data_IF_631309350888
#
_entry.id   IF_631309350888
#
_cell.length_a   1.000
_cell.length_b   1.000
_cell.length_c   1.000
_cell.angle_alpha   90.00
_cell.angle_beta   90.00
_cell.angle_gamma   90.00
#
_symmetry.space_group_name_H-M   'P 1'
#
loop_
_entity.id
_entity.type
_entity.pdbx_description
1 polymer ?
#
# COMPACT_ATOMS: atom_id res chain seq x y z
N UNK A 1 30.47 -16.50 36.25
CA UNK A 1 30.95 -15.94 37.86
C UNK A 1 31.85 -17.32 38.12
N UNK A 2 33.00 -17.14 38.20
CA UNK A 2 33.94 -18.06 38.96
C UNK A 2 35.29 -18.02 38.19
N UNK A 3 35.95 -16.78 38.26
CA UNK A 3 37.16 -16.45 37.29
C UNK A 3 38.34 -15.97 38.29
N UNK A 4 37.81 -15.05 39.60
CA UNK A 4 38.73 -14.23 40.40
C UNK A 4 39.93 -14.93 41.09
N UNK A 5 39.26 -16.42 41.68
CA UNK A 5 40.31 -16.60 43.03
C UNK A 5 41.92 -16.81 42.58
N UNK A 6 42.54 -17.12 40.75
CA UNK A 6 43.39 -17.43 40.51
C UNK A 6 44.17 -16.54 40.41
N UNK A 7 43.92 -15.58 39.83
CA UNK A 7 44.92 -14.25 39.71
C UNK A 7 45.90 -13.51 41.29
N UNK A 8 44.86 -13.79 42.23
CA UNK A 8 45.45 -13.22 43.69
C UNK A 8 46.97 -14.33 44.38
N UNK A 9 46.65 -15.01 44.01
CA UNK A 9 47.56 -16.18 44.81
C UNK A 9 49.07 -15.77 43.31
N UNK A 10 48.66 -15.69 42.75
CA UNK A 10 49.98 -15.23 41.63
C UNK A 10 50.42 -13.84 41.76
N UNK A 11 50.03 -13.10 41.99
CA UNK A 11 50.50 -11.55 42.30
C UNK A 11 51.02 -11.72 43.90
N UNK A 12 50.54 -12.50 45.15
CA UNK A 12 51.38 -12.59 46.42
C UNK A 12 52.59 -13.40 45.74
N UNK A 13 52.59 -14.47 45.29
CA UNK A 13 53.97 -15.13 44.85
C UNK A 13 55.03 -13.74 44.51
N UNK A 14 54.77 -13.18 43.18
CA UNK A 14 55.31 -13.21 42.50
C UNK A 14 56.47 -11.56 43.84
N UNK A 15 55.41 -11.37 44.14
CA UNK A 15 55.85 -10.03 45.71
C UNK A 15 56.67 -10.66 46.52
N UNK A 16 56.33 -12.15 46.82
CA UNK A 16 57.06 -12.85 48.10
C UNK A 16 58.67 -13.40 47.43
N UNK A 17 58.84 -13.21 46.29
CA UNK A 17 59.77 -13.62 45.48
C UNK A 17 60.40 -12.55 45.38
N UNK A 18 60.59 -10.82 44.94
CA UNK A 18 61.08 -9.94 45.46
C UNK A 18 61.77 -9.50 46.73
N UNK A 19 60.62 -9.51 47.85
CA UNK A 19 60.88 -9.66 49.08
C UNK A 19 62.43 -10.39 49.59
N UNK A 20 62.16 -11.96 49.11
CA UNK A 20 63.53 -12.47 49.38
C UNK A 20 64.45 -12.44 48.69
N UNK A 21 64.51 -11.77 47.10
CA UNK A 21 65.73 -11.38 46.98
C UNK A 21 66.29 -10.26 47.45
N UNK A 22 65.62 -9.21 47.75
CA UNK A 22 66.09 -8.36 48.27
C UNK A 22 66.59 -8.13 49.67
N UNK A 23 66.26 -9.62 50.19
CA UNK A 23 66.37 -9.82 51.59
C UNK A 23 67.59 -10.61 51.48
N UNK A 24 68.51 -11.95 50.02
CA UNK A 24 69.09 -12.09 49.99
C UNK A 24 70.33 -11.30 49.51
N UNK A 25 70.31 -10.49 48.75
CA UNK A 25 70.73 -9.76 48.45
C UNK A 25 71.35 -8.67 49.74
N UNK A 26 70.61 -7.99 50.24
CA UNK A 26 71.24 -7.23 51.76
C UNK A 26 72.13 -7.93 52.68
N UNK A 27 71.54 -9.24 52.56
CA UNK A 27 72.07 -10.57 53.74
C UNK A 27 73.82 -10.72 52.89
N UNK A 28 74.10 -11.05 51.89
CA UNK A 28 75.14 -11.47 51.37
C UNK A 28 75.97 -9.87 51.34
N UNK A 29 75.60 -8.71 51.18
CA UNK A 29 76.29 -7.55 51.03
C UNK A 29 76.76 -7.70 53.21
N UNK A 30 75.69 -7.80 53.89
CA UNK A 30 76.01 -7.78 55.26
C UNK A 30 77.39 -8.67 55.64
N UNK A 31 77.53 -9.96 55.15
CA UNK A 31 78.45 -11.14 55.33
C UNK A 31 79.59 -10.44 54.64
N UNK A 32 79.77 -9.94 53.51
CA UNK A 32 81.12 -9.92 52.61
C UNK A 32 81.28 -8.18 53.70
N UNK A 33 80.54 -7.44 53.57
CA UNK A 33 81.31 -6.26 54.73
C UNK A 33 81.70 -6.49 55.95
N UNK A 34 80.95 -7.94 56.67
CA UNK A 34 81.57 -8.39 58.01
C UNK A 34 83.07 -8.74 57.92
N UNK A 35 83.03 -9.60 56.50
CA UNK A 35 84.09 -9.88 56.53
C UNK A 35 85.98 -9.47 56.10
N UNK A 36 84.91 -7.83 55.83
CA UNK A 36 86.19 -6.92 55.39
C UNK A 36 86.65 -5.98 56.98
N UNK A 37 86.20 -6.12 58.05
CA UNK A 37 86.32 -5.71 59.30
C UNK A 37 86.10 -4.00 59.21
N UNK A 38 85.55 -3.99 58.51
CA UNK A 38 84.90 -2.53 58.84
C UNK A 38 83.84 -2.43 59.79
N UNK A 39 84.05 -1.01 60.70
CA UNK A 39 83.23 -0.65 62.14
C UNK A 39 82.15 -0.53 61.62
N UNK A 40 81.28 -1.28 62.60
CA UNK A 40 79.51 -2.11 62.34
C UNK A 40 78.63 -0.79 62.36
N UNK A 41 79.13 0.13 62.20
CA UNK A 41 78.30 1.19 61.59
C UNK A 41 77.99 1.61 60.61
N UNK A 42 79.20 1.27 59.75
CA UNK A 42 79.26 1.06 58.50
C UNK A 42 78.58 0.12 57.98
N UNK A 43 78.56 -0.68 57.98
CA UNK A 43 78.17 -1.60 57.55
C UNK A 43 76.58 -1.84 57.29
N UNK A 44 76.21 -1.08 58.42
CA UNK A 44 74.61 -1.69 58.58
C UNK A 44 73.90 -0.40 57.73
N UNK A 45 74.89 0.39 57.36
CA UNK A 45 74.32 1.62 57.07
C UNK A 45 74.48 1.48 55.42
N UNK A 46 75.41 0.45 55.08
CA UNK A 46 75.44 0.05 53.91
C UNK A 46 74.87 -0.69 53.20
N UNK A 47 74.28 -2.16 54.14
CA UNK A 47 73.26 -2.72 53.59
C UNK A 47 72.13 -2.59 53.10
N UNK A 48 71.54 -1.15 54.00
CA UNK A 48 69.95 -0.76 53.99
C UNK A 48 70.43 0.44 52.87
N UNK A 49 71.42 0.65 52.28
CA UNK A 49 71.65 1.64 51.23
C UNK A 49 71.35 0.38 49.80
N UNK A 50 72.51 -0.31 49.68
CA UNK A 50 71.94 -1.46 48.60
C UNK A 50 70.66 -2.24 48.97
N UNK A 51 70.56 -2.50 49.85
CA UNK A 51 68.92 -3.16 49.83
C UNK A 51 67.58 -1.86 49.50
N UNK A 52 67.81 -0.82 50.34
CA UNK A 52 67.00 0.16 49.34
C UNK A 52 67.22 0.46 48.22
N UNK A 53 68.28 1.03 47.46
CA UNK A 53 68.61 0.94 45.94
C UNK A 53 67.86 -0.41 44.93
N UNK A 54 68.50 -1.64 45.59
CA UNK A 54 67.55 -2.65 44.38
C UNK A 54 66.15 -2.65 44.95
N UNK A 55 65.10 -2.29 45.93
CA UNK A 55 64.26 -1.65 45.83
C UNK A 55 63.52 -0.89 44.43
N UNK A 56 64.47 0.19 44.70
CA UNK A 56 64.17 1.34 43.87
C UNK A 56 64.00 0.95 42.25
N UNK A 57 64.90 0.48 42.29
CA UNK A 57 65.29 -0.04 40.90
C UNK A 57 64.19 -1.04 40.57
N UNK A 58 64.12 -2.21 41.50
CA UNK A 58 63.21 -3.57 40.76
C UNK A 58 61.04 -2.91 40.86
N UNK A 59 61.26 -1.27 41.41
CA UNK A 59 60.10 -0.59 41.55
C UNK A 59 59.99 0.24 39.73
N UNK A 60 60.77 0.89 39.75
CA UNK A 60 60.83 1.65 38.37
C UNK A 60 60.63 0.42 37.26
N UNK A 61 61.25 -1.04 37.13
CA UNK A 61 61.07 -1.75 36.41
C UNK A 61 59.83 -2.36 36.29
N UNK A 62 58.61 -2.45 37.25
CA UNK A 62 57.49 -2.84 37.36
C UNK A 62 56.56 -1.59 37.12
N UNK A 63 57.27 -0.32 36.90
CA UNK A 63 56.44 0.59 36.89
C UNK A 63 56.12 0.65 35.23
N UNK A 64 57.53 1.12 34.54
CA UNK A 64 57.75 0.82 33.14
C UNK A 64 57.05 -0.42 32.34
N UNK A 65 56.65 -1.51 33.08
CA UNK A 65 55.75 -2.98 32.47
C UNK A 65 54.64 -2.43 32.46
N UNK A 66 54.04 -1.45 33.96
CA UNK A 66 52.71 -1.50 33.85
C UNK A 66 52.48 -0.62 33.11
N UNK A 67 53.08 0.76 32.46
CA UNK A 67 53.05 1.54 31.43
C UNK A 67 52.32 0.72 30.15
N UNK A 68 53.30 0.15 29.56
CA UNK A 68 53.60 -0.95 28.19
C UNK A 68 51.94 -1.35 28.32
N UNK A 69 51.62 -1.77 29.73
CA UNK A 69 50.31 -2.99 29.55
C UNK A 69 49.08 -2.55 29.42
N UNK A 70 49.15 -0.96 30.22
CA UNK A 70 47.66 -0.01 30.16
C UNK A 70 47.74 0.31 28.67
N UNK A 71 48.53 0.93 27.98
CA UNK A 71 48.86 1.29 26.67
C UNK A 71 47.85 0.25 25.67
N UNK A 72 48.37 -0.51 25.87
CA UNK A 72 47.95 -1.97 24.74
C UNK A 72 46.46 -2.07 25.25
N UNK A 73 46.46 -2.21 26.34
CA UNK A 73 44.91 -2.30 26.58
C UNK A 73 44.17 -1.14 26.29
N UNK A 74 44.42 -0.03 26.60
CA UNK A 74 44.01 1.49 25.83
C UNK A 74 43.52 1.48 24.89
N UNK A 75 44.54 1.15 23.85
CA UNK A 75 44.37 0.96 22.20
C UNK A 75 43.37 0.37 21.58
N UNK A 76 43.18 -1.17 22.02
CA UNK A 76 42.46 -2.19 21.54
C UNK A 76 41.08 -2.23 22.03
N UNK A 77 40.56 -0.89 23.50
CA UNK A 77 39.66 -0.69 23.45
C UNK A 77 38.50 0.26 22.60
N UNK A 78 39.99 1.65 22.66
CA UNK A 78 39.38 2.39 21.40
C UNK A 78 39.28 2.29 20.05
N UNK A 79 39.80 0.91 19.21
CA UNK A 79 39.55 0.16 17.88
C UNK A 79 38.10 -0.70 18.11
N UNK A 80 37.71 -1.33 19.48
CA UNK A 80 36.60 -1.97 19.68
C UNK A 80 35.60 -1.06 19.74
N UNK A 81 35.64 -0.11 20.39
CA UNK A 81 34.62 1.22 20.49
C UNK A 81 34.44 2.15 19.41
N UNK A 82 35.43 2.14 18.37
CA UNK A 82 34.95 2.40 16.85
C UNK A 82 34.57 1.85 15.81
N UNK A 83 34.58 0.38 16.33
CA UNK A 83 33.93 -0.61 15.74
C UNK A 83 32.27 -0.46 15.87
N UNK A 84 32.45 -0.69 17.49
CA UNK A 84 30.77 -0.78 17.53
C UNK A 84 30.13 0.60 17.41
N UNK A 85 30.74 1.37 17.38
CA UNK A 85 29.87 3.14 17.42
C UNK A 85 29.88 2.93 15.68
N UNK A 86 30.62 2.69 15.19
CA UNK A 86 30.12 2.40 13.44
C UNK A 86 28.99 1.47 13.28
N UNK A 87 29.05 0.06 13.93
CA UNK A 87 27.83 -0.70 13.57
C UNK A 87 26.55 -0.18 14.05
N UNK A 88 26.92 0.63 15.45
CA UNK A 88 25.46 1.06 15.88
C UNK A 88 24.72 2.66 15.11
N UNK A 89 25.87 3.26 14.19
CA UNK A 89 25.34 4.47 13.31
C UNK A 89 24.85 3.95 12.12
N UNK A 90 25.45 2.85 11.51
CA UNK A 90 25.00 2.27 9.82
C UNK A 90 23.13 1.45 10.09
N UNK A 91 23.19 0.52 11.65
CA UNK A 91 21.77 -0.01 11.49
C UNK A 91 20.96 1.04 12.15
N UNK A 92 21.19 2.09 13.37
CA UNK A 92 20.07 3.32 13.20
C UNK A 92 19.81 3.70 12.15
N UNK A 93 20.93 4.43 10.76
CA UNK A 93 20.74 5.04 9.75
C UNK A 93 19.98 4.05 8.79
N UNK A 94 19.75 2.76 8.67
CA UNK A 94 18.81 2.10 8.02
C UNK A 94 17.45 1.91 8.30
N UNK A 95 17.57 1.68 9.93
CA UNK A 95 15.77 2.05 10.60
C UNK A 95 15.29 3.19 10.28
N UNK A 96 16.14 3.95 10.26
CA UNK A 96 15.50 5.74 10.76
C UNK A 96 14.75 5.51 8.95
N UNK A 97 16.08 4.91 7.86
CA UNK A 97 15.58 5.28 6.58
C UNK A 97 14.23 4.94 6.13
N UNK A 98 13.88 3.52 6.50
CA UNK A 98 12.74 2.97 6.48
C UNK A 98 11.34 3.20 6.70
N UNK A 99 12.22 4.00 8.12
CA UNK A 99 11.17 4.46 8.78
C UNK A 99 10.42 5.71 8.61
N UNK A 100 11.58 6.56 7.63
CA UNK A 100 11.39 7.81 6.69
C UNK A 100 10.34 7.47 5.68
N UNK A 101 10.43 6.72 5.13
CA UNK A 101 10.11 6.03 3.59
C UNK A 101 8.26 5.72 3.88
N UNK A 102 8.04 4.78 5.07
CA UNK A 102 6.94 4.40 5.47
C UNK A 102 5.72 5.82 6.16
N UNK A 103 6.75 6.91 6.93
CA UNK A 103 6.21 7.82 6.86
C UNK A 103 5.64 8.77 6.14
N UNK A 104 7.03 8.90 5.03
CA UNK A 104 6.53 9.91 4.09
C UNK A 104 5.08 9.40 2.92
N UNK A 105 5.53 7.84 2.79
CA UNK A 105 4.37 6.95 2.30
C UNK A 105 2.75 7.53 3.02
N UNK A 106 2.62 7.51 4.19
CA UNK A 106 1.53 8.07 5.22
C UNK A 106 1.15 9.03 5.09
N UNK A 107 1.96 10.44 5.02
CA UNK A 107 1.96 11.41 4.77
C UNK A 107 1.68 11.89 3.75
N UNK A 108 1.95 11.52 2.30
CA UNK A 108 1.33 11.75 1.26
C UNK A 108 -0.50 10.86 1.06
N UNK A 109 -0.48 10.12 2.21
CA UNK A 109 -1.78 9.26 2.08
C UNK A 109 -3.00 9.89 2.80
N UNK A 110 -2.20 11.32 3.74
CA UNK A 110 -3.23 12.19 4.30
C UNK A 110 -3.34 13.71 3.69
N UNK A 111 -2.58 13.63 2.79
CA UNK A 111 -3.01 14.70 1.55
C UNK A 111 -3.57 14.02 0.22
N UNK A 112 -4.10 12.55 0.15
CA UNK A 112 -4.42 12.04 -0.87
C UNK A 112 -6.31 12.23 -0.84
N UNK A 113 -6.87 12.26 -2.26
CA UNK A 113 -8.26 12.24 -2.26
C UNK A 113 -8.88 10.94 -1.67
N UNK A 114 -8.31 9.63 -1.34
CA UNK A 114 -8.66 8.59 -0.66
C UNK A 114 -8.49 9.14 1.04
N UNK A 115 -9.78 8.43 1.18
CA UNK A 115 -9.24 8.51 3.08
C UNK A 115 -8.63 7.33 3.54
N UNK A 116 -7.33 8.07 4.25
CA UNK A 116 -6.22 7.30 4.94
C UNK A 116 -6.88 5.72 5.95
N UNK A 117 -7.81 6.55 6.54
CA UNK A 117 -8.08 5.42 7.28
C UNK A 117 -8.82 4.16 6.56
N UNK A 118 -8.95 3.69 5.46
CA UNK A 118 -9.10 2.97 4.58
C UNK A 118 -8.51 2.23 3.91
N UNK A 119 -7.06 2.45 3.79
CA UNK A 119 -6.09 2.00 3.46
C UNK A 119 -5.27 1.91 4.73
N UNK A 120 -4.94 2.43 5.56
CA UNK A 120 -4.73 2.17 7.23
C UNK A 120 -5.82 0.45 7.57
N UNK A 121 -6.82 0.54 7.44
CA UNK A 121 -7.73 -0.54 7.54
C UNK A 121 -7.09 -1.79 6.47
N UNK A 122 -7.13 -1.50 5.01
CA UNK A 122 -6.57 -2.26 4.16
C UNK A 122 -5.03 -3.12 4.80
N UNK A 123 -4.41 -2.17 4.92
CA UNK A 123 -2.84 -2.56 5.63
C UNK A 123 -3.07 -3.42 6.66
N UNK A 124 -3.70 -3.17 7.60
CA UNK A 124 -3.93 -4.21 8.81
C UNK A 124 -4.55 -5.25 8.93
N UNK A 125 -6.05 -5.58 8.23
CA UNK A 125 -6.28 -6.54 7.91
C UNK A 125 -5.36 -7.62 6.70
N UNK A 126 -4.46 -7.33 6.03
CA UNK A 126 -3.35 -7.84 5.03
C UNK A 126 -2.90 -8.28 6.17
N UNK A 127 -2.06 -7.49 7.23
CA UNK A 127 -0.92 -7.86 8.24
C UNK A 127 -1.39 -8.95 9.21
N UNK A 128 -2.64 -8.93 9.52
CA UNK A 128 -3.44 -9.89 10.24
C UNK A 128 -4.22 -10.89 9.99
N UNK A 129 -3.69 -11.71 8.73
CA UNK A 129 -4.06 -12.76 8.18
C UNK A 129 -3.46 -13.55 8.93
N UNK A 130 -4.51 -14.81 9.48
CA UNK A 130 -4.26 -15.69 10.54
C UNK A 130 -2.86 -16.97 9.91
N UNK A 131 -1.60 -16.56 10.62
CA UNK A 131 -1.16 -17.99 10.54
C UNK A 131 -1.63 -19.34 10.24
N UNK A 132 -1.11 -20.17 8.89
CA UNK A 132 -1.92 -21.13 9.08
C UNK A 132 -3.88 -20.81 7.68
N UNK A 133 -3.57 -19.93 7.32
CA UNK A 133 -4.79 -19.51 6.44
C UNK A 133 -4.45 -20.56 5.38
N UNK A 134 -5.54 -21.11 4.63
CA UNK A 134 -5.79 -22.01 3.37
C UNK A 134 -4.79 -21.29 1.80
N UNK A 135 -4.08 -22.00 1.69
CA UNK A 135 -3.05 -21.19 0.38
C UNK A 135 -3.41 -20.41 -0.71
N UNK A 136 -4.74 -20.78 -0.95
CA UNK A 136 -5.37 -21.09 -2.14
C UNK A 136 -6.56 -18.79 -1.45
N UNK A 137 -6.33 -18.84 -0.27
CA UNK A 137 -7.65 -17.52 0.45
C UNK A 137 -6.24 -16.97 -0.01
N UNK A 138 -5.27 -16.93 0.87
CA UNK A 138 -3.79 -15.87 0.84
C UNK A 138 -3.66 -15.21 -0.83
N UNK A 139 -3.38 -15.84 -1.49
CA UNK A 139 -3.41 -16.17 -2.77
C UNK A 139 -4.78 -15.26 -3.22
N UNK A 140 -5.81 -15.56 -3.39
CA UNK A 140 -6.97 -14.30 -3.81
C UNK A 140 -7.05 -13.25 -2.75
N UNK A 141 -6.22 -13.02 -1.81
CA UNK A 141 -6.46 -11.52 -1.34
C UNK A 141 -5.60 -10.98 -2.09
N UNK A 142 -4.18 -11.50 -1.65
CA UNK A 142 -2.98 -11.06 -2.79
C UNK A 142 -3.69 -10.61 -4.09
N UNK A 143 -4.64 -11.17 -4.75
CA UNK A 143 -4.86 -10.79 -6.07
C UNK A 143 -5.52 -9.85 -6.53
N UNK A 144 -6.84 -9.82 -4.96
CA UNK A 144 -7.95 -8.73 -4.74
C UNK A 144 -6.92 -7.22 -4.41
N UNK A 145 -5.55 -7.31 -4.34
CA UNK A 145 -4.53 -6.03 -3.71
C UNK A 145 -4.15 -5.66 -4.96
N UNK A 146 -3.31 -6.67 -5.75
CA UNK A 146 -2.64 -6.39 -7.13
C UNK A 146 -3.79 -5.81 -7.96
N UNK A 147 -5.20 -6.09 -8.02
CA UNK A 147 -6.19 -5.99 -8.61
C UNK A 147 -6.39 -4.03 -8.55
N UNK A 148 -6.42 -3.93 -7.29
CA UNK A 148 -6.77 -2.50 -6.61
C UNK A 148 -5.69 -1.78 -6.76
N UNK A 149 -4.53 -2.40 -7.21
CA UNK A 149 -3.31 -1.19 -7.10
C UNK A 149 -3.35 -1.20 -8.70
N UNK A 150 -3.61 -2.18 -9.68
CA UNK A 150 -3.62 -1.94 -11.00
C UNK A 150 -4.83 -0.96 -11.64
N UNK A 151 -5.92 -1.13 -10.97
CA UNK A 151 -7.28 -0.16 -10.73
C UNK A 151 -6.78 1.21 -10.82
N UNK A 152 -5.97 1.73 -9.49
CA UNK A 152 -5.54 3.00 -9.43
C UNK A 152 -4.61 3.48 -10.42
N UNK A 153 -3.56 2.76 -10.78
CA UNK A 153 -2.94 3.03 -11.66
C UNK A 153 -3.39 3.64 -12.79
N UNK A 154 -4.25 2.54 -13.40
CA UNK A 154 -5.14 2.91 -15.01
C UNK A 154 -6.46 4.13 -14.36
N UNK A 155 -6.54 4.54 -13.01
CA UNK A 155 -7.27 5.38 -12.99
C UNK A 155 -6.77 6.60 -12.97
N UNK A 156 -5.34 6.41 -12.68
CA UNK A 156 -4.04 7.97 -12.84
C UNK A 156 -3.77 7.91 -14.37
N UNK A 157 -4.57 7.10 -15.21
CA UNK A 157 -4.07 7.15 -16.55
C UNK A 157 -4.74 7.66 -17.48
N UNK A 158 -6.28 7.72 -16.38
CA UNK A 158 -7.04 8.24 -17.04
C UNK A 158 -8.55 7.50 -18.00
N UNK A 159 -8.15 6.04 -18.22
CA UNK A 159 -9.32 4.92 -18.49
C UNK A 159 -8.71 3.52 -17.95
N UNK A 160 -9.73 2.64 -17.56
CA UNK A 160 -9.60 1.51 -17.33
C UNK A 160 -10.58 0.71 -17.66
N UNK A 161 -9.40 -0.42 -18.08
CA UNK A 161 -10.33 -1.10 -18.81
C UNK A 161 -11.15 -3.03 -18.33
N UNK A 162 -11.74 -3.39 -17.88
CA UNK A 162 -12.36 -4.57 -17.49
C UNK A 162 -12.65 -5.77 -18.60
N UNK A 163 -12.36 -7.19 -18.35
CA UNK A 163 -12.61 -8.06 -19.79
C UNK A 163 -14.21 -8.55 -19.78
N UNK A 164 -15.09 -8.14 -19.61
CA UNK A 164 -16.75 -8.76 -19.50
C UNK A 164 -17.15 -7.38 -18.74
N UNK A 165 -18.45 -7.57 -18.25
CA UNK A 165 -19.50 -6.70 -17.43
C UNK A 165 -18.39 -6.53 -16.26
N UNK A 166 -18.35 -5.35 -15.80
CA UNK A 166 -18.21 -4.98 -14.00
C UNK A 166 -19.36 -4.69 -13.09
N UNK A 167 -19.93 -5.20 -13.00
CA UNK A 167 -21.17 -5.18 -12.22
C UNK A 167 -21.16 -4.15 -11.02
N UNK A 168 -19.99 -4.09 -10.28
CA UNK A 168 -19.86 -3.51 -8.68
C UNK A 168 -19.86 -2.23 -9.28
N UNK A 169 -18.70 -1.80 -10.42
CA UNK A 169 -18.38 -0.63 -11.09
C UNK A 169 -19.41 0.37 -11.44
N UNK A 170 -20.82 -0.47 -12.04
CA UNK A 170 -22.20 0.73 -12.41
C UNK A 170 -22.63 0.94 -11.06
N UNK A 171 -23.35 0.04 -9.71
CA UNK A 171 -23.88 -0.01 -8.55
C UNK A 171 -22.68 1.14 -7.64
N UNK A 172 -21.56 1.10 -8.26
CA UNK A 172 -20.78 2.16 -7.21
C UNK A 172 -21.02 3.35 -7.33
N UNK A 173 -20.69 3.54 -8.61
CA UNK A 173 -20.84 5.02 -9.16
C UNK A 173 -22.22 4.99 -9.11
N UNK A 174 -23.32 5.19 -9.61
CA UNK A 174 -24.68 5.06 -9.38
C UNK A 174 -24.65 5.67 -8.12
N UNK A 175 -24.55 4.96 -6.82
CA UNK A 175 -24.71 4.87 -5.57
C UNK A 175 -23.88 6.65 -5.29
N UNK A 176 -22.25 6.09 -5.60
CA UNK A 176 -21.73 7.86 -4.94
C UNK A 176 -22.07 8.88 -5.88
N UNK A 177 -23.00 8.90 -7.24
CA UNK A 177 -22.92 10.13 -8.09
C UNK A 177 -23.61 11.34 -7.15
N UNK A 178 -23.29 12.12 -7.34
CA UNK A 178 -24.29 13.29 -6.27
C UNK A 178 -25.12 14.54 -7.42
N UNK A 179 -24.84 14.51 -8.66
CA UNK A 179 -25.45 15.87 -9.31
C UNK A 179 -26.00 14.87 -10.62
N UNK A 180 -25.86 13.94 -11.64
CA UNK A 180 -26.04 13.60 -12.70
C UNK A 180 -25.57 12.14 -13.04
N UNK A 181 -27.13 11.27 -13.23
CA UNK A 181 -27.16 10.43 -13.94
C UNK A 181 -27.43 9.89 -15.42
N UNK A 182 -26.32 10.06 -16.41
CA UNK A 182 -26.95 10.29 -17.86
C UNK A 182 -26.93 8.90 -19.04
N UNK A 183 -27.76 8.24 -19.28
CA UNK A 183 -27.93 7.07 -19.78
C UNK A 183 -28.20 6.79 -21.30
N UNK A 184 -27.68 5.84 -22.23
CA UNK A 184 -28.10 5.43 -23.19
C UNK A 184 -28.12 3.91 -22.68
N UNK A 185 -29.45 3.04 -23.97
CA UNK A 185 -29.50 1.90 -23.60
C UNK A 185 -29.92 1.58 -25.06
N UNK A 186 -29.80 0.09 -25.55
CA UNK A 186 -29.80 0.10 -26.45
C UNK A 186 -31.42 -0.73 -26.74
N UNK A 187 -32.58 -0.62 -26.98
CA UNK A 187 -33.37 -1.47 -27.67
C UNK A 187 -33.13 -2.18 -28.87
N UNK A 188 -33.04 -3.76 -28.19
CA UNK A 188 -32.87 -5.04 -29.59
C UNK A 188 -34.25 -5.22 -29.83
N UNK A 189 -33.90 -5.91 -31.36
CA UNK A 189 -35.25 -6.96 -31.74
C UNK A 189 -35.00 -8.27 -31.85
N UNK A 190 -36.01 -8.93 -31.07
CA UNK A 190 -35.72 -10.33 -31.49
C UNK A 190 -35.99 -10.58 -33.30
N UNK A 191 -36.11 -12.29 -33.69
CA UNK A 191 -36.30 -12.25 -35.27
C UNK A 191 -38.16 -12.40 -35.13
N UNK A 192 -38.57 -12.59 -34.13
CA UNK A 192 -39.87 -12.53 -34.30
C UNK A 192 -40.73 -11.13 -33.66
N UNK A 193 -40.03 -9.90 -33.95
CA UNK A 193 -40.47 -8.66 -33.76
C UNK A 193 -40.64 -8.11 -32.30
N UNK A 194 -40.05 -9.04 -31.48
CA UNK A 194 -40.34 -8.46 -30.19
C UNK A 194 -39.08 -7.80 -29.37
N UNK A 195 -39.34 -6.85 -28.80
CA UNK A 195 -38.49 -5.86 -27.82
C UNK A 195 -37.73 -7.13 -26.95
N UNK A 196 -36.08 -7.21 -27.04
CA UNK A 196 -35.23 -7.32 -25.82
C UNK A 196 -34.03 -6.77 -26.05
N UNK A 197 -34.33 -6.25 -24.18
CA UNK A 197 -33.56 -5.87 -23.00
C UNK A 197 -32.58 -7.36 -23.00
N UNK A 198 -32.50 -7.82 -23.90
CA UNK A 198 -31.22 -8.38 -23.50
C UNK A 198 -31.70 -9.41 -21.93
N UNK A 199 -32.78 -9.05 -21.95
CA UNK A 199 -32.98 -10.24 -20.35
C UNK A 199 -32.12 -9.00 -18.87
N UNK A 200 -31.53 -7.86 -19.56
CA UNK A 200 -30.73 -6.89 -18.46
C UNK A 200 -31.71 -6.56 -16.92
N UNK A 201 -33.15 -5.86 -17.34
CA UNK A 201 -33.91 -5.32 -16.49
C UNK A 201 -34.97 -6.33 -15.27
N UNK A 202 -34.93 -7.70 -16.15
CA UNK A 202 -35.31 -8.85 -15.71
C UNK A 202 -34.08 -9.64 -14.74
N UNK A 203 -32.98 -8.87 -14.84
CA UNK A 203 -32.28 -9.86 -14.03
C UNK A 203 -31.86 -9.07 -12.62
N UNK A 204 -31.20 -9.95 -11.87
CA UNK A 204 -30.76 -9.23 -10.63
C UNK A 204 -30.07 -7.81 -10.61
N UNK A 205 -29.22 -7.69 -11.37
CA UNK A 205 -28.23 -6.69 -11.67
C UNK A 205 -29.22 -5.38 -11.80
N UNK A 206 -30.09 -5.61 -13.22
CA UNK A 206 -31.51 -4.36 -13.75
C UNK A 206 -32.01 -3.99 -12.20
N UNK A 207 -32.14 -4.88 -11.56
CA UNK A 207 -33.29 -4.76 -10.31
C UNK A 207 -32.65 -3.74 -9.32
N UNK A 208 -30.67 -4.29 -9.21
CA UNK A 208 -30.25 -3.75 -8.25
C UNK A 208 -29.94 -2.10 -8.77
N UNK A 209 -29.75 -2.03 -10.14
CA UNK A 209 -29.80 -0.81 -10.32
C UNK A 209 -30.70 0.19 -10.81
N UNK A 210 -31.71 -0.14 -10.30
CA UNK A 210 -32.80 0.48 -10.78
C UNK A 210 -33.32 0.91 -9.42
N UNK A 211 -32.90 0.15 -8.28
CA UNK A 211 -33.27 0.83 -6.60
C UNK A 211 -31.82 1.59 -6.58
N UNK A 212 -30.44 1.31 -7.12
CA UNK A 212 -29.80 2.85 -6.63
C UNK A 212 -30.43 3.75 -7.28
N UNK A 213 -30.34 4.14 -8.41
CA UNK A 213 -31.04 5.12 -9.40
C UNK A 213 -32.19 5.52 -8.69
N UNK A 214 -33.32 4.96 -7.98
CA UNK A 214 -34.48 5.40 -7.08
C UNK A 214 -33.84 6.03 -5.91
N UNK A 215 -32.54 5.34 -5.43
CA UNK A 215 -32.07 6.19 -4.47
C UNK A 215 -31.28 7.26 -4.60
N UNK A 216 -30.85 7.33 -5.52
CA UNK A 216 -29.83 8.79 -6.34
C UNK A 216 -30.97 9.51 -6.63
N UNK A 217 -32.07 9.59 -7.48
CA UNK A 217 -33.12 10.39 -7.21
C UNK A 217 -33.59 10.92 -5.64
N UNK A 218 -33.86 9.87 -4.77
CA UNK A 218 -34.40 10.50 -3.55
C UNK A 218 -32.84 11.21 -2.94
N UNK A 219 -31.65 11.30 -3.40
CA UNK A 219 -30.18 12.21 -2.89
C UNK A 219 -30.73 13.30 -3.62
N UNK A 220 -31.54 13.59 -4.46
CA UNK A 220 -31.82 15.04 -5.77
C UNK A 220 -30.74 14.67 -6.75
N UNK A 221 -30.11 13.78 -7.10
CA UNK A 221 -29.22 13.18 -8.69
C UNK A 221 -30.51 13.18 -9.52
N UNK A 222 -30.31 14.36 -11.07
CA UNK A 222 -30.82 13.67 -12.02
C UNK A 222 -30.71 12.94 -12.83
N UNK A 223 -31.64 11.91 -12.71
CA UNK A 223 -31.38 10.65 -13.57
C UNK A 223 -31.93 10.82 -14.92
N UNK A 224 -31.19 10.45 -15.99
CA UNK A 224 -31.39 10.84 -17.72
C UNK A 224 -31.45 9.98 -18.29
N UNK A 225 -32.01 8.93 -19.09
CA UNK A 225 -32.11 7.99 -19.72
C UNK A 225 -32.54 7.96 -21.33
N UNK A 226 -32.04 7.88 -21.94
CA UNK A 226 -32.04 7.73 -23.61
C UNK A 226 -32.48 5.83 -24.14
N UNK A 227 -33.34 5.76 -24.24
CA UNK A 227 -33.42 4.78 -24.94
C UNK A 227 -33.79 4.54 -26.29
N UNK A 228 -32.28 3.93 -27.11
CA UNK A 228 -32.62 4.23 -28.92
C UNK A 228 -32.75 2.76 -29.40
N UNK A 229 -33.91 3.01 -30.20
CA UNK A 229 -34.59 2.15 -30.90
C UNK A 229 -34.33 1.89 -32.47
N UNK A 230 -33.83 0.41 -32.68
CA UNK A 230 -33.59 0.14 -33.96
C UNK A 230 -34.80 -0.30 -34.65
N UNK A 231 -36.00 0.07 -34.05
CA UNK A 231 -37.06 -0.55 -34.71
C UNK A 231 -38.12 0.93 -34.05
N UNK A 232 -39.43 1.25 -35.02
CA UNK A 232 -39.94 2.25 -34.49
C UNK A 232 -41.24 1.56 -34.04
N UNK A 233 -41.48 0.03 -34.02
CA UNK A 233 -42.78 -0.84 -33.87
C UNK A 233 -42.92 -0.44 -31.86
N UNK A 234 -41.26 -0.91 -31.99
CA UNK A 234 -40.83 -0.99 -30.41
C UNK A 234 -41.31 -0.02 -29.53
N UNK A 235 -41.58 0.98 -29.81
CA UNK A 235 -42.00 2.26 -28.92
C UNK A 235 -43.31 1.82 -28.69
N UNK A 236 -44.09 1.01 -28.99
CA UNK A 236 -45.66 0.45 -29.26
C UNK A 236 -45.82 -1.10 -28.59
N UNK A 237 -44.81 -1.78 -28.21
CA UNK A 237 -44.39 -3.16 -27.71
C UNK A 237 -44.58 -2.74 -26.29
N UNK A 238 -45.54 -3.57 -25.51
CA UNK A 238 -46.22 -3.42 -24.16
C UNK A 238 -45.17 -3.63 -23.12
N UNK A 239 -44.57 -4.28 -23.21
CA UNK A 239 -43.32 -4.71 -22.14
C UNK A 239 -42.52 -3.66 -22.48
N UNK A 240 -41.75 -2.91 -23.40
CA UNK A 240 -41.42 -1.69 -23.65
C UNK A 240 -41.75 -1.15 -23.06
N UNK A 241 -42.99 -0.47 -22.89
CA UNK A 241 -43.63 0.36 -22.20
C UNK A 241 -43.94 0.11 -20.58
N UNK A 242 -43.90 -1.08 -20.77
CA UNK A 242 -43.92 -1.62 -18.98
C UNK A 242 -42.51 -1.20 -18.58
N UNK A 243 -41.40 -1.39 -19.06
CA UNK A 243 -40.32 -0.93 -18.44
C UNK A 243 -40.02 0.70 -18.51
N UNK A 244 -40.18 1.43 -19.55
CA UNK A 244 -40.05 2.53 -19.20
C UNK A 244 -41.49 3.05 -18.16
N UNK A 245 -42.25 3.15 -17.97
CA UNK A 245 -43.39 3.06 -16.72
C UNK A 245 -42.66 2.60 -15.36
N UNK A 246 -41.78 1.47 -15.28
CA UNK A 246 -40.92 1.25 -14.38
C UNK A 246 -40.15 2.10 -14.07
N UNK A 247 -39.05 2.40 -14.38
CA UNK A 247 -38.19 3.52 -14.30
C UNK A 247 -38.56 4.71 -14.26
N UNK A 248 -39.20 5.30 -15.32
CA UNK A 248 -40.55 6.58 -14.71
C UNK A 248 -40.73 6.82 -13.38
N UNK A 249 -41.28 5.43 -13.06
CA UNK A 249 -41.68 5.41 -11.55
C UNK A 249 -40.71 5.56 -10.48
N UNK A 250 -39.06 5.01 -10.68
CA UNK A 250 -38.45 5.35 -10.06
C UNK A 250 -37.74 6.79 -10.10
N UNK A 251 -38.08 7.45 -10.90
CA UNK A 251 -37.73 9.51 -11.26
C UNK A 251 -36.72 9.21 -12.16
N UNK A 252 -37.13 8.02 -13.23
CA UNK A 252 -35.60 8.76 -14.10
C UNK A 252 -36.64 9.42 -15.13
N UNK A 253 -35.92 10.27 -15.81
CA UNK A 253 -36.48 11.12 -16.91
C UNK A 253 -36.15 10.29 -17.86
N UNK A 254 -37.04 9.67 -18.93
CA UNK A 254 -37.00 8.86 -20.20
C UNK A 254 -37.19 9.29 -21.62
N UNK A 255 -36.37 9.48 -22.42
CA UNK A 255 -36.55 9.82 -23.88
C UNK A 255 -36.25 8.41 -24.54
N UNK A 256 -37.02 8.66 -25.92
CA UNK A 256 -36.82 7.84 -27.09
C UNK A 256 -36.28 8.05 -28.40
N UNK A 257 -34.88 7.78 -28.78
CA UNK A 257 -34.41 7.92 -29.78
C UNK A 257 -34.52 6.96 -31.00
N UNK A 258 -34.93 7.55 -32.48
CA UNK A 258 -35.20 6.38 -33.29
C UNK A 258 -33.97 6.39 -34.14
N UNK A 259 -33.45 5.22 -34.36
CA UNK A 259 -32.11 5.49 -34.50
C UNK A 259 -32.00 5.57 -36.23
N UNK A 260 -33.15 5.67 -36.80
CA UNK A 260 -32.80 5.98 -38.47
C UNK A 260 -33.08 7.70 -37.92
N UNK A 261 -33.43 8.57 -37.34
CA UNK A 261 -33.03 9.64 -37.43
C UNK A 261 -31.82 10.10 -37.31
N UNK A 262 -30.83 9.20 -36.96
CA UNK A 262 -29.34 9.56 -37.17
C UNK A 262 -28.70 9.32 -38.55
N UNK A 263 -27.40 9.66 -38.59
CA UNK A 263 -26.88 9.31 -40.02
C UNK A 263 -26.60 8.05 -39.89
N UNK A 264 -25.88 7.38 -41.13
CA UNK A 264 -26.33 5.92 -40.58
C UNK A 264 -24.35 6.18 -39.83
N UNK A 265 -23.53 6.43 -39.80
CA UNK A 265 -22.41 6.92 -39.12
C UNK A 265 -22.52 6.97 -37.59
N UNK A 266 -23.45 7.63 -36.94
CA UNK A 266 -23.82 8.06 -35.87
C UNK A 266 -24.87 7.00 -35.55
N UNK A 267 -25.66 6.26 -36.12
CA UNK A 267 -26.18 5.22 -35.62
C UNK A 267 -25.34 4.13 -35.09
N UNK A 268 -24.25 3.52 -35.47
CA UNK A 268 -23.75 2.97 -35.63
C UNK A 268 -22.28 2.86 -34.52
N UNK A 269 -22.48 4.16 -34.19
CA UNK A 269 -21.05 4.65 -33.32
C UNK A 269 -21.84 5.30 -31.78
N UNK A 270 -23.50 4.94 -31.39
CA UNK A 270 -24.23 5.38 -30.69
C UNK A 270 -23.52 4.02 -29.67
N UNK A 271 -22.76 4.29 -28.58
CA UNK A 271 -21.90 3.37 -27.50
C UNK A 271 -23.19 3.17 -26.35
N UNK A 272 -23.26 2.44 -25.70
CA UNK A 272 -23.87 2.29 -24.55
C UNK A 272 -23.24 2.14 -23.62
N UNK A 273 -23.37 3.84 -22.93
CA UNK A 273 -22.70 4.75 -21.60
C UNK A 273 -23.88 4.85 -20.81
N UNK A 274 -23.26 5.15 -19.65
CA UNK A 274 -23.61 5.79 -18.76
C UNK A 274 -22.79 6.84 -18.10
N UNK A 275 -22.71 7.91 -18.36
CA UNK A 275 -22.16 9.41 -17.71
C UNK A 275 -23.06 9.33 -15.88
N UNK A 276 -21.65 9.74 -15.50
CA UNK A 276 -21.79 10.21 -14.04
C UNK A 276 -21.60 11.53 -13.61
N UNK A 277 -21.98 12.47 -12.96
CA UNK A 277 -21.41 13.47 -12.39
C UNK A 277 -21.01 14.29 -13.46
N UNK A 278 -20.92 14.41 -14.87
CA UNK A 278 -20.61 14.66 -16.02
C UNK A 278 -18.97 14.61 -15.71
N UNK A 279 -18.39 13.44 -14.90
CA UNK A 279 -16.94 13.43 -14.69
C UNK A 279 -16.10 12.14 -14.95
N UNK A 280 -17.36 10.88 -14.95
CA UNK A 280 -16.75 9.78 -15.38
C UNK A 280 -18.05 8.79 -16.52
N UNK A 281 -17.26 8.37 -17.26
CA UNK A 281 -17.60 7.86 -18.42
C UNK A 281 -17.59 5.98 -18.17
N UNK A 282 -18.90 5.47 -18.14
CA UNK A 282 -19.07 3.86 -18.20
C UNK A 282 -19.78 3.45 -19.59
N UNK A 283 -18.39 2.39 -20.35
CA UNK A 283 -19.20 2.07 -21.40
C UNK A 283 -18.57 0.31 -21.69
N UNK A 284 -19.85 0.08 -22.70
CA UNK A 284 -20.26 -1.13 -22.56
C UNK A 284 -20.40 -1.55 -23.97
N UNK A 285 -18.64 -2.14 -24.40
CA UNK A 285 -18.89 -2.61 -25.80
C UNK A 285 -19.26 -4.76 -25.77
N UNK A 286 -20.24 -4.57 -26.21
CA UNK A 286 -21.15 -6.15 -26.74
C UNK A 286 -20.11 -6.51 -28.11
N UNK A 287 -20.16 -7.88 -27.87
CA UNK A 287 -19.38 -8.74 -28.75
C UNK A 287 -20.38 -8.81 -30.16
N UNK A 288 -20.28 -9.22 -31.35
CA UNK A 288 -21.25 -9.52 -32.69
C UNK A 288 -22.03 -10.45 -31.94
N UNK A 289 -23.36 -10.47 -31.94
CA UNK A 289 -24.42 -11.41 -32.16
C UNK A 289 -24.17 -12.71 -33.39
N UNK A 290 -23.56 -14.00 -32.48
CA UNK A 290 -23.39 -15.20 -33.94
C UNK A 290 -24.70 -15.68 -34.61
N UNK A 291 -25.84 -15.40 -33.50
CA UNK A 291 -27.05 -16.21 -33.98
C UNK A 291 -28.41 -14.76 -33.33
N UNK A 292 -29.01 -14.82 -34.36
CA UNK A 292 -30.22 -13.56 -33.86
C UNK A 292 -30.92 -13.88 -32.63
N UNK A 293 -30.69 -14.98 -32.01
CA UNK A 293 -31.47 -15.32 -30.61
C UNK A 293 -30.66 -15.58 -30.16
N UNK A 294 -29.26 -15.30 -29.84
CA UNK A 294 -28.47 -15.56 -28.88
C UNK A 294 -28.07 -14.15 -28.28
N UNK A 295 -28.17 -14.61 -26.99
CA UNK A 295 -27.92 -12.91 -25.99
C UNK A 295 -26.27 -12.54 -26.14
N UNK A 296 -26.41 -11.21 -26.27
CA UNK A 296 -25.06 -10.62 -26.68
C UNK A 296 -24.00 -11.12 -25.41
N UNK A 297 -23.56 -10.80 -25.50
CA UNK A 297 -21.95 -11.15 -24.16
C UNK A 297 -21.26 -10.01 -23.97
N UNK A 298 -21.00 -9.37 -22.97
CA UNK A 298 -20.00 -8.35 -23.25
C UNK A 298 -18.77 -8.54 -23.30
N UNK A 299 -17.91 -7.62 -24.10
CA UNK A 299 -17.05 -8.11 -24.30
C UNK A 299 -16.02 -7.18 -23.46
N UNK A 300 -16.14 -5.98 -23.23
CA UNK A 300 -15.19 -5.00 -22.28
C UNK A 300 -16.17 -4.26 -21.53
N UNK A 301 -15.78 -3.52 -20.70
CA UNK A 301 -16.29 -2.43 -19.82
C UNK A 301 -15.01 -1.29 -20.02
N UNK A 302 -15.32 -0.11 -19.90
CA UNK A 302 -14.35 0.73 -19.87
C UNK A 302 -14.89 1.67 -19.02
N UNK A 303 -13.83 2.66 -18.07
CA UNK A 303 -13.96 3.74 -17.57
C UNK A 303 -13.32 4.80 -18.24
N UNK A 304 -13.59 5.93 -18.78
CA UNK A 304 -13.09 7.15 -18.98
C UNK A 304 -13.29 8.50 -17.86
N UNK A 305 -12.02 8.93 -17.28
CA UNK A 305 -12.05 9.79 -16.28
C UNK A 305 -11.31 10.61 -17.27
N UNK A 306 -10.50 10.79 -18.07
CA UNK A 306 -9.97 12.33 -18.56
C UNK A 306 -10.84 13.16 -19.23
N UNK A 307 -11.07 14.04 -18.53
CA UNK A 307 -12.03 15.32 -18.73
C UNK A 307 -12.32 15.49 -20.75
N UNK A 308 -11.25 15.64 -21.19
CA UNK A 308 -11.75 15.40 -22.69
C UNK A 308 -12.42 14.68 -23.29
N UNK A 309 -11.98 13.52 -22.75
CA UNK A 309 -13.00 12.33 -23.46
C UNK A 309 -14.32 12.40 -22.47
N UNK A 310 -14.90 12.81 -21.13
CA UNK A 310 -16.10 12.66 -20.38
C UNK A 310 -16.40 13.64 -21.48
N UNK A 311 -16.25 14.92 -21.69
CA UNK A 311 -17.00 16.27 -22.21
C UNK A 311 -17.35 15.87 -23.58
N UNK A 312 -16.43 15.26 -24.26
CA UNK A 312 -17.21 14.52 -25.76
C UNK A 312 -18.38 13.42 -25.71
N UNK A 313 -18.35 12.57 -24.43
CA UNK A 313 -19.08 12.01 -24.09
C UNK A 313 -20.31 12.73 -23.66
N UNK A 314 -20.64 13.70 -22.63
CA UNK A 314 -21.01 14.56 -22.34
C UNK A 314 -22.30 14.95 -23.55
N UNK A 315 -21.13 15.74 -24.28
CA UNK A 315 -22.12 16.51 -25.34
C UNK A 315 -22.62 15.58 -26.33
N UNK A 316 -21.76 14.66 -26.80
CA UNK A 316 -22.65 13.56 -27.69
C UNK A 316 -24.13 12.64 -26.80
N UNK A 317 -23.98 12.52 -25.74
CA UNK A 317 -25.28 12.37 -25.08
C UNK A 317 -26.57 13.66 -25.29
N UNK A 318 -25.74 14.90 -25.18
CA UNK A 318 -27.00 16.20 -24.96
C UNK A 318 -27.38 16.46 -26.16
N UNK A 319 -26.53 16.26 -27.38
CA UNK A 319 -27.30 15.78 -28.79
C UNK A 319 -28.18 14.98 -28.67
N UNK A 320 -28.02 13.70 -28.40
CA UNK A 320 -28.66 12.51 -28.26
C UNK A 320 -29.76 12.93 -27.17
N UNK A 321 -30.12 13.98 -26.72
CA UNK A 321 -31.12 13.85 -25.78
C UNK A 321 -32.23 15.04 -26.36
N UNK A 322 -31.51 16.13 -27.39
CA UNK A 322 -32.11 17.02 -27.71
C UNK A 322 -32.76 16.50 -29.14
N UNK A 323 -32.15 15.57 -29.79
CA UNK A 323 -32.79 14.74 -31.00
C UNK A 323 -34.20 13.98 -30.32
N UNK A 324 -34.20 13.15 -29.60
CA UNK A 324 -35.23 12.05 -28.61
C UNK A 324 -36.24 12.67 -28.15
N UNK A 325 -37.27 11.89 -28.29
CA UNK A 325 -38.83 12.57 -28.11
C UNK A 325 -38.83 12.35 -26.51
N UNK A 326 -39.51 13.27 -25.66
CA UNK A 326 -39.90 12.54 -24.23
C UNK A 326 -40.93 11.45 -24.17
N UNK A 327 -40.68 10.25 -23.65
CA UNK A 327 -41.78 9.36 -23.25
C UNK A 327 -42.61 9.93 -21.81
N UNK A 328 -43.79 10.58 -22.99
CA UNK A 328 -44.86 10.75 -21.93
C UNK A 328 -46.04 9.69 -21.99
N UNK A 329 -46.49 9.35 -20.83
CA UNK A 329 -47.77 8.06 -20.77
C UNK A 329 -49.00 8.71 -21.42
N UNK A 330 -49.71 8.35 -22.35
CA UNK A 330 -50.67 8.64 -23.01
C UNK A 330 -51.59 8.33 -22.26
N UNK A 331 -52.32 9.40 -21.75
CA UNK A 331 -53.31 8.75 -20.41
C UNK A 331 -54.99 7.98 -20.91
N UNK A 332 -54.74 7.20 -21.75
CA UNK A 332 -55.48 6.54 -22.28
C UNK A 332 -55.33 5.04 -22.02
N UNK A 333 -56.02 4.78 -21.08
CA UNK A 333 -55.84 2.77 -20.41
C UNK A 333 -56.36 2.56 -19.32
N UNK A 334 -58.01 3.39 -19.11
CA UNK A 334 -58.55 3.25 -18.18
C UNK A 334 -59.80 2.24 -18.73
#
# INVERSE_FOLDING_TARGET
MRTSDSGQLLGARRVLRRIALTVATGSITFVLTNLTNQPLPWTLTLSVLIGGITLLAQFLIDFERREEQVERRMSSLEFSNATVAQRLEETVKQEVSRLDESARLLDRLTDSALHADSIQRLVRLSADLPEGSLPLAVEVAQAQVDAAVSFLEQLGHGEVGYDGEDRDWLLTLTKRSRHTISATSRGTVSADGDFIDDGFWDSELGHRYLDAQREAVRRGVAVRRIFVLADRGIAHDPDFRKLCDQQRSAGVSIRILDAFTLTPTRALLLPDMVIFDDEISYELTTGPRLVAASTPYFLKTMLHVRPDAVRNRVQQFNDYWELSEPYERTGKDI
#
